data_IF_196448184567
#
_entry.id   IF_196448184567
#
_cell.length_a   1.000
_cell.length_b   1.000
_cell.length_c   1.000
_cell.angle_alpha   90.00
_cell.angle_beta   90.00
_cell.angle_gamma   90.00
#
_symmetry.space_group_name_H-M   'P 1'
#
loop_
_entity.id
_entity.type
_entity.pdbx_description
1 polymer ?
#
# COMPACT_ATOMS: atom_id res chain seq x y z
N UNK A 1 -7.62 16.95 -19.58
CA UNK A 1 -6.27 16.51 -18.84
C UNK A 1 -7.41 15.31 -17.20
N UNK A 2 -7.23 14.41 -17.58
CA UNK A 2 -7.22 13.72 -16.58
C UNK A 2 -6.79 13.56 -15.22
N UNK A 3 -8.05 13.88 -14.27
CA UNK A 3 -7.58 13.74 -12.59
C UNK A 3 -7.51 12.37 -12.18
N UNK A 4 -6.59 12.03 -11.38
CA UNK A 4 -6.69 11.20 -10.84
C UNK A 4 -7.67 11.04 -9.66
N UNK A 5 -8.62 10.36 -9.37
CA UNK A 5 -9.41 9.98 -8.28
C UNK A 5 -9.43 8.89 -7.47
N UNK A 6 -8.47 8.18 -7.80
CA UNK A 6 -7.77 7.37 -6.98
C UNK A 6 -7.47 7.19 -5.54
N UNK A 7 -6.96 6.49 -4.60
CA UNK A 7 -6.55 6.31 -3.25
C UNK A 7 -5.60 6.90 -3.01
N UNK A 8 -5.52 8.41 -3.11
CA UNK A 8 -4.17 9.00 -3.00
C UNK A 8 -3.24 8.25 -1.63
N UNK A 9 -3.15 7.80 -1.11
CA UNK A 9 -2.70 6.54 0.17
C UNK A 9 -1.68 5.82 -0.52
N UNK A 10 -2.74 5.22 -1.89
CA UNK A 10 -2.03 4.34 -2.89
C UNK A 10 -0.77 4.50 -3.63
N UNK A 11 -0.65 5.54 -3.89
CA UNK A 11 0.64 6.37 -4.73
C UNK A 11 1.52 6.93 -3.38
N UNK A 12 1.47 7.53 -1.98
CA UNK A 12 2.27 7.47 -1.28
C UNK A 12 3.25 6.25 -0.94
N UNK A 13 2.52 5.42 -0.73
CA UNK A 13 2.65 3.65 -0.58
C UNK A 13 3.65 2.87 -1.67
N UNK A 14 3.18 3.29 -2.72
CA UNK A 14 4.20 2.60 -4.17
C UNK A 14 5.39 4.02 -4.39
N UNK A 15 5.55 5.13 -4.25
CA UNK A 15 6.55 5.80 -4.33
C UNK A 15 7.68 5.49 -3.22
N UNK A 16 7.60 4.96 -2.18
CA UNK A 16 7.89 5.00 -1.10
C UNK A 16 8.22 6.25 -0.58
N UNK A 17 7.77 7.59 -0.60
CA UNK A 17 7.49 8.70 0.05
C UNK A 17 6.46 9.25 0.19
N UNK A 18 6.38 10.19 1.78
CA UNK A 18 5.15 10.62 2.00
C UNK A 18 4.60 11.80 0.95
N UNK A 19 3.47 12.04 -0.01
CA UNK A 19 3.92 12.97 -0.48
C UNK A 19 2.96 14.17 -0.49
N UNK A 20 1.99 13.77 1.00
CA UNK A 20 1.01 14.48 1.55
C UNK A 20 0.06 15.00 0.82
N UNK A 21 -0.43 14.36 -0.03
CA UNK A 21 -1.95 14.66 -1.09
C UNK A 21 -3.06 14.53 -0.38
N UNK A 22 -2.94 14.14 1.19
CA UNK A 22 -4.13 14.09 1.64
C UNK A 22 -4.15 14.95 2.81
N UNK A 23 -3.18 16.07 2.77
CA UNK A 23 -3.27 17.12 3.91
C UNK A 23 -3.45 16.78 5.18
N UNK A 24 -3.87 17.47 6.00
CA UNK A 24 -3.69 17.05 7.54
C UNK A 24 -4.04 15.46 8.23
N UNK A 25 -4.29 14.73 7.10
CA UNK A 25 -4.88 13.23 7.39
C UNK A 25 -2.78 12.83 6.98
N UNK A 26 -1.89 13.31 6.59
CA UNK A 26 -0.92 12.36 6.68
C UNK A 26 0.23 13.12 7.85
N UNK A 27 -0.32 14.03 7.87
CA UNK A 27 0.25 13.96 9.17
C UNK A 27 0.00 13.72 10.84
N UNK A 28 -1.37 13.07 10.72
CA UNK A 28 -1.87 12.29 11.50
C UNK A 28 -0.98 10.97 11.69
N UNK A 29 -0.74 9.89 12.61
CA UNK A 29 -0.64 8.52 13.03
C UNK A 29 -1.81 7.68 12.23
N UNK A 30 -3.23 8.15 11.75
CA UNK A 30 -4.02 7.83 10.68
C UNK A 30 -3.44 7.39 9.81
N UNK A 31 -2.25 8.33 8.72
CA UNK A 31 -1.81 8.03 7.74
C UNK A 31 -1.41 6.24 7.41
N UNK A 32 -1.76 5.92 5.70
CA UNK A 32 -1.97 4.88 5.67
C UNK A 32 -0.54 4.48 5.22
N UNK A 33 0.12 4.99 4.90
CA UNK A 33 1.72 4.90 4.73
C UNK A 33 2.77 4.60 5.97
N UNK A 34 2.55 5.68 7.21
CA UNK A 34 3.35 5.27 8.50
C UNK A 34 2.20 3.33 8.91
N UNK A 35 1.10 3.76 8.80
CA UNK A 35 1.05 2.26 9.10
C UNK A 35 1.22 0.88 8.44
N UNK A 36 1.50 1.54 6.90
CA UNK A 36 2.01 0.76 6.32
C UNK A 36 2.69 0.46 4.89
N UNK A 37 4.05 1.33 5.60
CA UNK A 37 4.97 1.39 4.57
C UNK A 37 5.31 0.27 3.24
N UNK A 38 4.84 -0.73 2.75
CA UNK A 38 5.32 -1.55 2.08
C UNK A 38 4.10 -1.43 1.04
N UNK A 39 4.07 -1.47 -0.48
CA UNK A 39 3.54 -1.33 -1.54
C UNK A 39 1.95 -2.03 -1.56
N UNK A 40 1.54 -1.01 -1.74
CA UNK A 40 -0.22 -2.42 -1.98
C UNK A 40 -0.43 -3.19 -2.86
N UNK A 41 -0.06 -4.60 -2.63
CA UNK A 41 -0.32 -5.39 -3.77
C UNK A 41 0.80 -6.46 -3.57
N UNK A 42 1.53 -6.45 -2.13
CA UNK A 42 2.60 -7.52 -2.01
C UNK A 42 1.66 -8.38 -0.98
N UNK A 43 1.51 -9.40 -2.07
CA UNK A 43 0.65 -10.61 -1.17
C UNK A 43 2.12 -10.99 -0.32
N UNK A 44 1.42 -11.02 1.04
CA UNK A 44 2.83 -11.84 1.87
C UNK A 44 2.66 -13.55 1.62
N UNK A 45 3.64 -14.03 1.07
CA UNK A 45 3.61 -15.67 0.70
C UNK A 45 2.86 -16.25 1.84
N UNK A 46 1.71 -16.53 1.70
CA UNK A 46 1.29 -16.78 2.68
C UNK A 46 1.98 -18.49 2.54
N UNK A 47 2.33 -19.54 3.79
CA UNK A 47 3.19 -20.73 3.92
C UNK A 47 1.68 -21.59 2.89
N UNK A 48 2.47 -21.99 1.56
CA UNK A 48 1.17 -22.68 1.08
C UNK A 48 1.21 -23.82 2.10
N UNK A 49 0.29 -23.84 2.87
CA UNK A 49 -0.20 -24.96 3.49
C UNK A 49 -1.28 -26.31 2.73
N UNK A 50 -0.67 -26.80 2.04
CA UNK A 50 -1.41 -27.95 1.28
C UNK A 50 -1.42 -27.77 -0.04
N UNK A 51 -0.40 -28.44 -1.06
CA UNK A 51 -0.21 -28.26 -2.47
C UNK A 51 0.58 -29.89 -2.81
N UNK A 52 0.47 -30.96 -2.80
CA UNK A 52 1.07 -32.38 -2.96
C UNK A 52 1.59 -31.85 -4.58
N UNK A 53 2.67 -31.61 -5.02
CA UNK A 53 3.27 -31.69 -6.07
C UNK A 53 4.02 -33.70 -5.79
N UNK A 54 2.44 -34.75 -6.57
CA UNK A 54 3.26 -35.44 -6.84
C UNK A 54 3.39 -36.02 -8.01
N UNK A 55 4.97 -35.87 -7.96
CA UNK A 55 6.07 -36.42 -9.41
C UNK A 55 5.64 -38.39 -9.42
#
# INVERSE_FOLDING_TARGET
MARYTGPVCRICRRRGDKLYLKGERCYSPKCAFERRPHPPGTRNPRPRKGGGSGG
#
